data_IF_378117798734
#
_entry.id   IF_378117798734
#
_cell.length_a   1.000
_cell.length_b   1.000
_cell.length_c   1.000
_cell.angle_alpha   90.00
_cell.angle_beta   90.00
_cell.angle_gamma   90.00
#
_symmetry.space_group_name_H-M   'P 1'
#
loop_
_entity.id
_entity.type
_entity.pdbx_description
1 polymer ?
#
# COMPACT_ATOMS: atom_id res chain seq x y z
N UNK A 1 -27.71 -31.03 -8.59
CA UNK A 1 -28.41 -30.74 -7.42
C UNK A 1 -28.64 -29.82 -6.18
N UNK A 2 -29.36 -29.25 -6.12
CA UNK A 2 -29.54 -27.98 -5.12
C UNK A 2 -29.33 -27.92 -3.73
N UNK A 3 -28.59 -27.38 -3.20
CA UNK A 3 -28.17 -27.28 -2.11
C UNK A 3 -29.53 -26.67 -1.25
N UNK A 4 -30.20 -27.42 -0.58
CA UNK A 4 -31.27 -27.00 0.81
C UNK A 4 -30.54 -26.45 1.76
N UNK A 5 -30.36 -24.95 2.22
CA UNK A 5 -30.02 -24.45 3.26
C UNK A 5 -31.23 -24.94 4.47
N UNK A 6 -30.97 -26.06 5.42
CA UNK A 6 -31.62 -26.10 6.42
C UNK A 6 -31.54 -25.46 7.80
N UNK A 7 -30.68 -24.52 7.91
CA UNK A 7 -29.44 -23.88 9.02
C UNK A 7 -30.21 -22.70 8.69
N UNK A 8 -31.49 -22.21 10.08
CA UNK A 8 -31.92 -20.77 10.46
C UNK A 8 -30.97 -20.13 11.02
N UNK A 9 -29.75 -19.85 11.03
CA UNK A 9 -28.44 -19.06 10.96
C UNK A 9 -28.48 -17.96 10.50
N UNK A 10 -29.27 -17.03 10.77
CA UNK A 10 -29.08 -15.07 9.73
C UNK A 10 -28.06 -15.16 9.68
N UNK A 11 -27.45 -14.99 8.85
CA UNK A 11 -26.45 -14.53 7.83
C UNK A 11 -25.69 -13.74 8.64
N UNK A 12 -24.53 -13.50 9.13
CA UNK A 12 -24.14 -12.44 10.06
C UNK A 12 -23.38 -10.92 9.17
N UNK A 13 -23.59 -11.20 7.95
CA UNK A 13 -23.08 -10.28 6.77
C UNK A 13 -24.55 -9.20 6.32
N UNK A 14 -25.75 -9.83 6.94
CA UNK A 14 -26.80 -9.06 6.49
C UNK A 14 -26.71 -7.70 7.36
N UNK A 15 -26.28 -7.11 6.37
CA UNK A 15 -26.66 -5.18 6.74
C UNK A 15 -28.41 -5.21 7.03
N UNK A 16 -28.34 -5.38 8.61
CA UNK A 16 -30.14 -5.10 9.15
C UNK A 16 -29.80 -3.54 8.06
N UNK A 17 -30.80 -3.11 6.94
CA UNK A 17 -31.46 -1.32 7.09
C UNK A 17 -32.28 -1.39 8.13
N UNK A 18 -32.35 -1.81 9.32
CA UNK A 18 -33.34 -0.69 10.26
C UNK A 18 -32.45 -0.11 11.17
N UNK A 19 -31.18 0.13 11.27
CA UNK A 19 -30.87 0.81 11.54
C UNK A 19 -30.75 1.95 11.60
N UNK A 20 -31.60 3.09 10.94
CA UNK A 20 -31.84 4.33 10.70
C UNK A 20 -30.72 4.72 10.34
N UNK A 21 -30.48 5.26 9.09
CA UNK A 21 -30.31 5.80 8.46
C UNK A 21 -31.60 6.80 8.07
N UNK A 22 -31.67 8.11 8.99
CA UNK A 22 -33.19 8.72 9.00
C UNK A 22 -33.39 8.87 7.45
N UNK A 23 -34.43 8.32 7.15
CA UNK A 23 -35.29 8.89 5.63
C UNK A 23 -35.59 10.44 5.53
N UNK A 24 -33.95 10.54 4.87
CA UNK A 24 -34.14 11.55 4.10
C UNK A 24 -34.13 11.56 2.53
N UNK A 25 -35.22 11.33 1.89
CA UNK A 25 -34.41 11.58 0.58
C UNK A 25 -33.26 12.71 0.44
N UNK A 26 -32.26 12.59 0.92
CA UNK A 26 -31.11 13.14 0.20
C UNK A 26 -31.06 12.10 -1.29
N UNK A 27 -31.37 13.01 -2.03
CA UNK A 27 -31.18 12.79 -3.42
C UNK A 27 -29.60 12.71 -3.70
N UNK A 28 -29.00 11.71 -3.64
CA UNK A 28 -27.83 11.02 -3.80
C UNK A 28 -27.13 11.85 -5.00
N UNK A 29 -27.36 12.91 -5.33
CA UNK A 29 -26.72 14.05 -6.16
C UNK A 29 -25.42 13.66 -6.54
N UNK A 30 -24.79 12.87 -7.22
CA UNK A 30 -23.61 12.60 -7.37
C UNK A 30 -22.91 13.53 -7.79
N UNK A 31 -22.93 14.14 -6.23
CA UNK A 31 -21.52 15.43 -6.27
C UNK A 31 -20.10 15.12 -6.08
N UNK A 32 -19.57 16.49 -5.96
CA UNK A 32 -18.44 16.25 -5.70
C UNK A 32 -18.18 15.64 -4.63
N UNK A 33 -18.83 15.97 -3.30
CA UNK A 33 -18.46 15.09 -2.26
C UNK A 33 -18.18 13.52 -2.45
N UNK A 34 -18.79 12.71 -3.20
CA UNK A 34 -18.20 11.28 -3.37
C UNK A 34 -17.04 11.29 -3.92
N UNK A 35 -16.48 11.94 -4.49
CA UNK A 35 -14.62 11.96 -5.38
C UNK A 35 -14.17 12.64 -3.92
N UNK A 36 -14.47 13.55 -3.29
CA UNK A 36 -13.35 13.86 -1.93
C UNK A 36 -13.60 13.04 -1.01
N UNK A 37 -14.61 12.27 -0.77
CA UNK A 37 -14.12 10.89 0.53
C UNK A 37 -13.55 10.01 -0.21
N UNK A 38 -13.48 9.90 -1.27
CA UNK A 38 -12.82 8.68 -2.13
C UNK A 38 -11.27 9.15 -2.11
N UNK A 39 -10.88 10.60 -1.93
CA UNK A 39 -9.60 10.83 -1.99
C UNK A 39 -8.99 10.86 -0.76
N UNK A 40 -10.26 11.22 0.21
CA UNK A 40 -9.57 10.49 1.47
C UNK A 40 -9.51 9.32 2.58
N UNK A 41 -9.99 8.69 1.94
CA UNK A 41 -9.87 7.35 2.10
C UNK A 41 -8.53 6.51 1.33
N UNK A 42 -7.93 7.16 0.32
CA UNK A 42 -6.71 6.60 -0.68
C UNK A 42 -6.08 7.24 0.19
N UNK A 43 -6.04 8.24 0.87
CA UNK A 43 -4.93 8.82 1.54
C UNK A 43 -4.76 8.55 3.57
N UNK A 44 -5.61 7.93 3.35
CA UNK A 44 -5.89 7.29 4.92
C UNK A 44 -4.99 5.93 4.83
N UNK A 45 -5.63 5.52 3.66
CA UNK A 45 -5.01 3.73 3.22
C UNK A 45 -3.59 4.19 2.94
N UNK A 46 -3.50 5.06 2.23
CA UNK A 46 -1.96 5.47 2.54
C UNK A 46 -0.97 5.45 3.66
N UNK A 47 -1.66 6.19 4.56
CA UNK A 47 -1.04 6.54 5.69
C UNK A 47 -1.19 5.59 6.86
N UNK A 48 -2.12 4.31 6.52
CA UNK A 48 -1.85 3.16 7.59
C UNK A 48 -0.92 2.52 6.69
N UNK A 49 -0.64 2.50 5.39
CA UNK A 49 0.68 1.69 4.78
C UNK A 49 -0.26 0.92 4.12
N UNK A 50 -1.78 0.52 3.77
CA UNK A 50 -2.11 -0.36 3.22
C UNK A 50 -2.29 -0.12 1.48
N UNK A 51 -1.37 -1.34 1.20
CA UNK A 51 -0.78 -1.25 -0.15
C UNK A 51 -2.06 -1.60 -1.47
N UNK A 52 -2.75 -1.14 -2.28
CA UNK A 52 -3.25 -1.96 -2.64
C UNK A 52 -2.61 -1.79 -4.23
N UNK A 53 -2.48 -3.30 -4.45
CA UNK A 53 -1.73 -3.66 -5.78
C UNK A 53 -3.13 -2.92 -7.19
N UNK A 54 -2.16 -2.11 -7.76
CA UNK A 54 -2.72 -2.45 -9.31
C UNK A 54 -2.10 -3.57 -10.28
N UNK A 55 -2.92 -3.87 -11.38
CA UNK A 55 -1.74 -4.49 -12.11
C UNK A 55 -0.12 -4.66 -12.81
N UNK A 56 0.02 -3.50 -12.36
CA UNK A 56 1.34 -3.09 -13.03
C UNK A 56 2.48 -3.54 -11.97
N UNK A 57 2.00 -3.66 -10.66
CA UNK A 57 2.89 -3.63 -9.77
C UNK A 57 2.62 -5.52 -9.02
N UNK A 58 1.19 -5.78 -9.33
CA UNK A 58 0.85 -7.20 -8.48
C UNK A 58 2.12 -8.15 -8.76
N UNK A 59 2.11 -9.17 -8.59
CA UNK A 59 2.97 -10.36 -8.58
C UNK A 59 4.32 -10.06 -8.02
N UNK A 60 4.64 -8.95 -7.53
CA UNK A 60 6.44 -8.51 -7.73
C UNK A 60 6.81 -8.58 -6.41
N UNK A 61 5.96 -8.43 -5.65
CA UNK A 61 6.63 -8.74 -3.96
C UNK A 61 5.94 -9.36 -3.20
N UNK A 62 7.15 -9.95 -2.26
CA UNK A 62 6.27 -10.76 -0.70
C UNK A 62 5.66 -9.36 0.16
N UNK A 63 4.58 -10.66 0.33
CA UNK A 63 3.71 -9.76 1.60
C UNK A 63 4.21 -9.56 2.51
N UNK A 64 5.70 -9.51 3.05
CA UNK A 64 6.42 -9.05 3.63
C UNK A 64 6.62 -7.71 3.65
N UNK A 65 7.26 -7.73 2.16
CA UNK A 65 8.07 -6.16 1.98
C UNK A 65 6.79 -5.57 1.82
N UNK A 66 5.66 -6.17 1.13
CA UNK A 66 4.63 -4.67 1.28
C UNK A 66 3.62 -4.44 2.63
N UNK A 67 4.58 -4.66 3.19
CA UNK A 67 4.36 -4.64 5.25
C UNK A 67 2.68 -5.76 5.68
N UNK A 68 2.31 -6.61 4.95
CA UNK A 68 0.85 -7.13 5.38
C UNK A 68 1.41 -7.78 6.73
N UNK A 69 2.72 -8.54 7.38
CA UNK A 69 3.01 -8.81 8.58
C UNK A 69 2.26 -7.83 9.66
N UNK A 70 2.33 -6.85 9.36
CA UNK A 70 1.98 -5.46 10.13
C UNK A 70 0.76 -5.53 10.31
N UNK A 71 -0.10 -5.65 9.03
CA UNK A 71 -1.16 -5.38 9.61
C UNK A 71 -2.42 -6.65 9.49
N UNK A 72 -1.22 -7.67 9.85
CA UNK A 72 -2.00 -9.16 10.59
C UNK A 72 -2.14 -9.87 9.49
N UNK A 73 -2.03 -9.50 7.90
CA UNK A 73 -2.62 -10.50 6.74
C UNK A 73 -1.75 -11.37 6.50
N UNK A 74 -0.23 -11.77 7.20
CA UNK A 74 -0.29 -12.96 7.57
C UNK A 74 -0.25 -13.84 8.51
N UNK A 75 -0.13 -14.92 8.53
CA UNK A 75 -0.56 -15.88 9.94
C UNK A 75 0.62 -16.86 9.49
N UNK A 76 1.50 -17.44 10.75
CA UNK A 76 2.06 -18.69 10.62
C UNK A 76 2.23 -19.74 11.08
N UNK A 77 1.14 -19.37 11.61
CA UNK A 77 0.31 -20.78 12.82
C UNK A 77 -1.19 -21.04 11.99
N UNK A 78 -1.43 -21.08 11.21
CA UNK A 78 -2.25 -22.01 10.70
C UNK A 78 -1.85 -23.12 9.08
N UNK A 79 -2.74 -23.61 9.06
CA UNK A 79 -2.99 -24.67 8.27
C UNK A 79 -2.19 -24.41 7.23
N UNK A 80 -1.51 -25.20 6.24
CA UNK A 80 -0.90 -24.86 4.99
C UNK A 80 -2.07 -24.28 3.68
N UNK A 81 -1.15 -23.29 3.10
CA UNK A 81 -1.01 -22.34 1.82
C UNK A 81 -0.03 -22.79 0.77
N UNK A 82 -1.02 -21.97 0.01
CA UNK A 82 -0.01 -21.74 -1.63
C UNK A 82 1.19 -20.94 -0.98
N UNK A 83 2.21 -21.01 -1.29
CA UNK A 83 3.30 -20.20 -1.67
C UNK A 83 3.63 -20.12 0.17
N UNK A 84 3.11 -20.72 1.28
CA UNK A 84 3.58 -20.65 2.44
C UNK A 84 5.27 -20.91 2.88
N UNK A 85 6.00 -21.76 1.97
CA UNK A 85 7.28 -21.85 1.83
C UNK A 85 8.38 -20.94 2.08
N UNK A 86 8.35 -20.16 0.84
CA UNK A 86 8.66 -19.29 0.73
C UNK A 86 8.62 -18.20 1.90
N UNK A 87 7.32 -17.52 2.21
CA UNK A 87 7.07 -16.76 3.47
C UNK A 87 7.74 -16.79 4.79
N UNK A 88 6.91 -18.43 4.92
CA UNK A 88 7.73 -18.74 6.55
C UNK A 88 9.48 -18.56 5.89
N UNK A 89 10.09 -19.07 4.98
CA UNK A 89 11.38 -19.23 5.09
C UNK A 89 12.34 -17.67 5.10
N UNK A 90 11.56 -16.46 4.85
CA UNK A 90 12.06 -15.68 4.76
C UNK A 90 11.58 -15.02 6.22
N UNK A 91 10.38 -14.97 6.96
CA UNK A 91 10.57 -15.01 8.31
C UNK A 91 11.54 -15.54 9.43
N UNK A 92 11.48 -17.06 9.13
CA UNK A 92 12.70 -17.37 10.19
C UNK A 92 14.18 -17.65 9.73
N UNK A 93 14.17 -17.42 8.99
CA UNK A 93 15.85 -17.66 8.16
C UNK A 93 16.15 -16.79 7.15
N UNK A 94 15.01 -15.59 6.73
CA UNK A 94 15.43 -14.85 5.76
C UNK A 94 15.86 -13.38 6.16
N UNK A 95 16.14 -12.19 5.69
CA UNK A 95 16.43 -10.98 5.50
C UNK A 95 15.73 -10.16 4.81
N UNK A 96 14.71 -9.42 4.70
CA UNK A 96 13.95 -8.71 3.44
C UNK A 96 14.70 -7.40 2.87
N UNK A 97 15.44 -8.02 1.54
CA UNK A 97 15.91 -6.88 1.08
C UNK A 97 15.32 -6.06 0.73
N UNK A 98 13.54 -5.90 0.88
CA UNK A 98 12.65 -4.62 0.20
C UNK A 98 11.76 -4.62 1.53
N UNK A 99 11.72 -3.44 1.39
CA UNK A 99 10.51 -3.13 2.96
C UNK A 99 9.22 -1.99 2.35
N UNK A 100 8.15 -1.93 2.64
CA UNK A 100 7.25 -0.52 2.36
C UNK A 100 7.52 0.38 3.33
N UNK A 101 7.59 2.18 2.47
CA UNK A 101 7.69 2.72 2.48
C UNK A 101 6.54 3.81 2.72
N UNK A 102 6.22 5.06 3.60
CA UNK A 102 5.63 5.78 2.86
C UNK A 102 6.34 7.16 2.26
N UNK A 103 5.91 7.50 1.24
CA UNK A 103 6.32 8.74 0.48
C UNK A 103 5.91 9.99 0.68
N UNK A 104 6.17 10.70 1.16
CA UNK A 104 5.67 12.69 0.71
C UNK A 104 6.44 13.40 -0.01
N UNK A 105 5.72 13.76 -1.03
CA UNK A 105 6.24 14.56 -2.12
C UNK A 105 5.96 16.27 -1.94
N UNK A 106 7.23 16.64 -1.79
CA UNK A 106 7.23 18.20 -1.59
C UNK A 106 6.59 19.13 -2.39
N UNK A 107 6.04 18.68 -3.73
CA UNK A 107 5.21 19.94 -4.10
C UNK A 107 4.42 18.89 -5.01
N UNK A 108 3.65 19.64 -6.06
CA UNK A 108 2.08 19.11 -7.31
C UNK A 108 3.25 18.40 -8.03
N UNK A 109 3.77 17.00 -8.18
CA UNK A 109 4.13 16.50 -8.66
C UNK A 109 3.84 15.98 -9.70
N UNK A 110 3.68 15.78 -11.07
CA UNK A 110 3.36 15.15 -12.12
C UNK A 110 2.58 13.24 -11.89
N UNK A 111 1.48 13.24 -11.59
CA UNK A 111 0.65 11.71 -11.46
C UNK A 111 1.91 10.51 -11.52
N UNK A 112 2.68 10.19 -10.52
CA UNK A 112 3.39 8.97 -10.58
C UNK A 112 2.28 7.56 -10.71
N UNK A 113 2.66 7.00 -11.73
CA UNK A 113 1.73 5.61 -12.51
C UNK A 113 1.96 4.54 -11.20
N UNK A 114 1.77 3.90 -10.62
CA UNK A 114 2.07 2.24 -10.51
C UNK A 114 3.21 2.07 -10.94
N UNK A 115 4.46 1.42 -10.20
CA UNK A 115 5.79 1.36 -11.10
C UNK A 115 6.53 1.84 -11.23
N UNK A 116 6.69 3.34 -11.14
CA UNK A 116 7.50 4.55 -11.39
C UNK A 116 8.68 3.77 -10.68
N UNK A 117 10.11 3.64 -11.29
CA UNK A 117 11.05 3.78 -10.36
C UNK A 117 11.50 5.06 -9.81
N UNK A 118 11.86 4.41 -8.35
CA UNK A 118 12.72 5.65 -7.43
C UNK A 118 13.94 5.45 -7.58
N UNK A 119 14.86 6.56 -7.36
CA UNK A 119 16.61 6.72 -7.28
C UNK A 119 17.00 7.32 -6.07
N UNK A 120 18.10 7.27 -5.83
CA UNK A 120 18.86 8.21 -4.55
C UNK A 120 19.04 9.84 -5.84
N UNK A 121 18.81 10.66 -5.30
CA UNK A 121 19.44 12.02 -6.33
C UNK A 121 21.05 11.98 -5.97
N UNK A 122 21.45 12.48 -7.68
CA UNK A 122 22.94 12.43 -8.01
C UNK A 122 23.60 13.21 -6.86
N UNK A 123 25.00 12.55 -6.22
CA UNK A 123 26.22 13.69 -5.59
C UNK A 123 26.52 13.97 -6.70
N UNK A 124 27.14 15.21 -6.51
CA UNK A 124 27.26 16.81 -7.23
C UNK A 124 28.36 16.05 -8.60
N UNK A 125 28.92 14.76 -8.57
CA UNK A 125 30.15 14.58 -9.38
C UNK A 125 29.75 13.01 -9.83
N UNK A 126 28.63 11.66 -9.32
CA UNK A 126 28.52 10.61 -8.88
C UNK A 126 27.59 10.26 -10.49
N UNK A 127 27.82 9.51 -11.26
CA UNK A 127 27.12 8.79 -12.12
C UNK A 127 25.97 8.19 -11.85
N UNK A 128 24.64 8.46 -12.17
CA UNK A 128 23.13 8.03 -11.78
C UNK A 128 23.30 6.69 -11.71
N UNK A 129 22.49 6.21 -10.40
CA UNK A 129 23.06 5.30 -9.40
C UNK A 129 21.63 4.21 -10.18
N UNK A 130 21.34 3.14 -9.61
CA UNK A 130 20.49 2.24 -10.30
C UNK A 130 19.08 2.56 -9.19
N UNK A 131 17.81 2.07 -9.83
CA UNK A 131 16.65 1.96 -9.31
C UNK A 131 17.11 1.42 -7.61
N UNK A 132 16.66 1.87 -6.64
CA UNK A 132 16.49 1.71 -5.11
C UNK A 132 14.83 1.57 -4.22
N UNK A 133 13.87 1.96 -5.56
CA UNK A 133 12.67 1.78 -5.22
C UNK A 133 12.39 1.54 -6.25
N UNK A 134 10.76 1.27 -6.23
CA UNK A 134 9.28 1.86 -7.29
C UNK A 134 8.09 1.77 -6.35
N UNK A 135 7.69 2.60 -6.88
CA UNK A 135 5.52 3.42 -6.11
C UNK A 135 4.87 1.86 -6.36
N UNK A 136 4.37 2.00 -5.73
CA UNK A 136 3.21 1.15 -5.10
C UNK A 136 1.76 1.92 -5.94
N UNK A 137 1.49 2.91 -4.80
CA UNK A 137 0.28 4.27 -4.82
C UNK A 137 0.50 5.10 -4.73
N UNK A 138 -0.41 6.21 -5.09
CA UNK A 138 0.16 6.96 -5.29
C UNK A 138 -1.44 8.12 -5.31
N UNK A 139 -1.26 8.94 -3.95
CA UNK A 139 -2.33 10.03 -3.40
C UNK A 139 -2.05 11.54 -3.36
N UNK A 140 -2.31 12.46 -3.69
CA UNK A 140 -1.90 13.66 -3.48
C UNK A 140 -0.50 13.58 -3.11
N UNK A 141 0.28 14.32 -2.09
CA UNK A 141 1.34 14.65 -1.23
C UNK A 141 1.82 13.40 -1.20
N UNK A 142 0.78 12.12 -1.09
CA UNK A 142 1.31 11.31 -0.36
C UNK A 142 1.36 9.77 -1.15
N UNK A 143 1.99 8.80 -0.89
CA UNK A 143 2.49 7.52 -1.46
C UNK A 143 3.01 6.26 -0.60
N UNK A 144 2.51 5.37 -1.26
CA UNK A 144 3.53 4.29 -0.63
C UNK A 144 4.46 3.55 -1.74
N UNK A 145 5.85 2.83 -1.32
CA UNK A 145 6.93 2.44 -2.29
C UNK A 145 7.50 1.90 -1.64
N UNK A 146 7.66 0.36 -2.62
CA UNK A 146 8.73 -0.41 -1.81
C UNK A 146 10.41 -0.16 -2.16
N UNK A 147 11.03 -0.26 -1.14
CA UNK A 147 12.30 0.48 -0.98
C UNK A 147 13.23 -1.06 -0.66
N UNK A 148 14.71 -0.72 -1.05
CA UNK A 148 15.88 -1.44 -0.89
C UNK A 148 15.98 -1.19 0.41
N UNK A 149 15.84 -2.02 1.81
CA UNK A 149 16.10 -1.60 2.62
C UNK A 149 17.56 -1.57 3.17
N UNK A 150 18.87 -1.06 2.39
CA UNK A 150 20.01 -0.42 2.64
C UNK A 150 19.76 1.27 2.26
N UNK A 151 18.51 1.62 2.15
CA UNK A 151 18.26 3.33 1.92
C UNK A 151 17.55 3.38 3.06
N UNK A 152 18.25 4.27 3.58
CA UNK A 152 17.99 4.79 5.47
C UNK A 152 16.23 5.56 5.30
N UNK A 153 15.97 5.95 6.36
CA UNK A 153 14.63 6.57 6.56
C UNK A 153 15.45 8.10 6.62
N UNK A 154 14.20 8.77 6.41
CA UNK A 154 14.35 10.37 6.14
C UNK A 154 15.51 10.71 4.35
N UNK A 155 15.23 9.64 4.15
CA UNK A 155 15.94 9.73 2.43
C UNK A 155 14.88 10.33 1.41
N UNK A 156 15.42 11.65 0.99
CA UNK A 156 14.78 12.15 -0.54
C UNK A 156 15.35 11.22 -1.29
N UNK A 157 14.59 11.09 -2.08
CA UNK A 157 14.22 9.94 -3.50
C UNK A 157 14.14 10.76 -4.79
N UNK A 158 14.48 10.47 -5.78
CA UNK A 158 14.30 11.33 -7.18
C UNK A 158 13.58 9.82 -7.71
N UNK A 159 12.66 10.66 -9.08
CA UNK A 159 11.74 9.40 -10.04
C UNK A 159 12.53 10.12 -11.23
N UNK A 160 13.83 10.17 -11.42
CA UNK A 160 14.85 10.10 -12.25
C UNK A 160 16.44 10.25 -11.57
N UNK A 161 17.06 8.81 -12.68
CA UNK A 161 18.41 8.66 -11.84
C UNK A 161 19.29 9.80 -11.57
N UNK A 162 18.71 11.00 -12.91
CA UNK A 162 19.49 12.23 -12.76
C UNK A 162 18.86 13.54 -12.07
N UNK A 163 18.07 13.51 -11.37
CA UNK A 163 16.65 14.28 -11.53
C UNK A 163 17.09 14.42 -9.73
N UNK A 164 16.53 15.99 -9.40
CA UNK A 164 16.43 15.81 -7.97
C UNK A 164 15.49 15.52 -6.90
N UNK A 165 16.25 15.24 -5.84
CA UNK A 165 15.35 14.48 -4.38
C UNK A 165 13.32 15.35 -4.77
N UNK A 166 12.42 14.52 -4.87
CA UNK A 166 11.36 15.07 -4.91
C UNK A 166 10.15 14.58 -3.81
N UNK A 167 11.28 13.37 -3.07
CA UNK A 167 10.08 12.64 -2.37
C UNK A 167 10.97 12.46 -1.02
N UNK A 168 10.14 12.66 0.05
CA UNK A 168 10.90 12.10 1.20
C UNK A 168 10.00 10.80 2.03
N UNK A 169 11.16 9.68 2.40
CA UNK A 169 11.05 8.68 3.00
C UNK A 169 10.44 9.07 4.21
N UNK A 170 8.98 8.40 4.64
CA UNK A 170 8.38 8.45 5.98
C UNK A 170 8.68 7.20 6.16
N UNK A 171 9.03 6.92 7.58
CA UNK A 171 8.86 5.40 8.15
C UNK A 171 7.48 5.50 8.47
N UNK A 172 7.33 3.97 8.28
CA UNK A 172 5.92 3.19 8.62
C UNK A 172 5.95 3.10 10.32
N UNK A 173 5.47 3.25 11.38
CA UNK A 173 5.59 2.94 12.75
C UNK A 173 5.54 1.92 12.56
N UNK A 174 6.22 0.87 12.88
CA UNK A 174 5.90 -0.97 13.33
C UNK A 174 4.78 -0.87 14.47
N UNK A 175 3.89 -1.52 14.31
CA UNK A 175 2.50 -1.61 14.68
C UNK A 175 3.09 -2.24 16.12
N UNK A 176 2.37 -1.72 17.25
CA UNK A 176 2.49 -2.38 18.25
C UNK A 176 1.96 -3.82 18.53
#
# INVERSE_FOLDING_TARGET
GAWHDTTGATDPLSFDDSRGLGGGDADLAASTDAADWAVDWAVADIQAGLAWLSPAVSGQFLPQALGLERLGGVSYDKGCYPGQEVIAKVHYRGQLKQHLVRLHWANDIPVQTPASALFLPPHAEAEPGPAVGQVITHQGAWGLAVVKTKVPPNTTLALRADGPGVAEIIALESGA
#
